data_IF_331241037411
#
_entry.id   IF_331241037411
#
_cell.length_a   1.000
_cell.length_b   1.000
_cell.length_c   1.000
_cell.angle_alpha   90.00
_cell.angle_beta   90.00
_cell.angle_gamma   90.00
#
_symmetry.space_group_name_H-M   'P 1'
#
loop_
_entity.id
_entity.type
_entity.pdbx_description
1 polymer ?
#
# COMPACT_ATOMS: atom_id res chain seq x y z
N UNK A 1 25.08 -12.10 -13.86
CA UNK A 1 24.18 -13.06 -13.17
C UNK A 1 22.86 -12.50 -13.35
N UNK A 2 21.69 -13.16 -13.27
CA UNK A 2 20.54 -12.52 -12.94
C UNK A 2 20.02 -12.74 -11.98
N UNK A 3 19.21 -11.60 -11.27
CA UNK A 3 18.39 -11.91 -10.46
C UNK A 3 16.85 -11.53 -10.72
N UNK A 4 16.17 -12.41 -10.03
CA UNK A 4 14.18 -11.79 -10.21
C UNK A 4 14.05 -11.22 -8.99
N UNK A 5 13.44 -9.92 -9.51
CA UNK A 5 12.93 -8.51 -8.55
C UNK A 5 11.65 -8.70 -8.63
N UNK A 6 10.77 -9.51 -7.50
CA UNK A 6 9.11 -9.94 -7.79
C UNK A 6 8.30 -8.80 -6.34
N UNK A 7 7.72 -7.93 -6.97
CA UNK A 7 6.72 -7.86 -5.75
C UNK A 7 5.32 -7.98 -6.07
N UNK A 8 4.94 -8.18 -5.18
CA UNK A 8 3.27 -8.88 -4.94
C UNK A 8 2.39 -8.65 -6.00
N UNK A 9 1.61 -9.08 -6.88
CA UNK A 9 1.15 -8.44 -7.94
C UNK A 9 1.76 -7.65 -9.12
N UNK A 10 2.66 -7.57 -9.36
CA UNK A 10 3.89 -6.96 -10.26
C UNK A 10 4.35 -7.54 -11.24
N UNK A 11 4.86 -6.81 -12.19
CA UNK A 11 5.93 -7.01 -13.43
C UNK A 11 7.14 -7.53 -13.16
N UNK A 12 7.57 -9.20 -13.12
CA UNK A 12 8.58 -9.76 -12.60
C UNK A 12 9.78 -8.98 -14.00
N UNK A 13 10.76 -8.38 -12.80
CA UNK A 13 11.84 -7.95 -13.68
C UNK A 13 13.11 -8.48 -13.34
N UNK A 14 13.98 -8.36 -13.94
CA UNK A 14 15.52 -9.03 -13.74
C UNK A 14 16.77 -7.90 -13.41
N UNK A 15 16.98 -7.89 -12.24
CA UNK A 15 18.44 -6.84 -12.20
C UNK A 15 19.55 -7.55 -12.88
N UNK A 16 20.42 -7.43 -13.52
CA UNK A 16 21.98 -7.33 -13.94
C UNK A 16 22.64 -7.33 -12.57
N UNK A 17 23.25 -8.10 -12.37
CA UNK A 17 24.13 -8.14 -10.55
C UNK A 17 25.52 -7.88 -11.12
N UNK A 18 25.86 -7.89 -12.97
CA UNK A 18 27.14 -7.23 -13.43
C UNK A 18 26.59 -5.64 -13.62
N UNK A 19 25.64 -5.22 -13.63
CA UNK A 19 25.22 -3.48 -13.40
C UNK A 19 26.16 -3.10 -12.39
N UNK A 20 26.59 -1.90 -12.42
CA UNK A 20 27.31 -1.05 -11.91
C UNK A 20 26.56 0.02 -11.17
N UNK A 21 26.50 0.24 -10.29
CA UNK A 21 25.83 0.96 -9.28
C UNK A 21 26.24 2.57 -9.04
N UNK A 22 25.57 3.82 -9.82
CA UNK A 22 25.96 4.87 -9.43
C UNK A 22 26.65 5.43 -8.66
N UNK A 23 26.13 5.54 -7.53
CA UNK A 23 26.84 5.97 -6.16
C UNK A 23 27.71 5.45 -6.07
N UNK A 24 28.31 4.39 -5.93
CA UNK A 24 29.83 3.04 -5.31
C UNK A 24 30.20 3.11 -6.32
N UNK A 25 29.80 3.35 -7.53
CA UNK A 25 31.22 2.61 -8.52
C UNK A 25 31.35 1.40 -9.28
N UNK A 26 30.73 0.76 -7.47
CA UNK A 26 30.69 -0.93 -8.02
C UNK A 26 29.72 -1.86 -8.08
N UNK A 27 29.85 -2.95 -8.90
CA UNK A 27 29.06 -4.25 -9.49
C UNK A 27 28.30 -4.44 -8.29
N UNK A 28 26.75 -4.16 -8.37
CA UNK A 28 25.89 -4.88 -7.42
C UNK A 28 26.24 -6.30 -6.88
N UNK A 29 26.49 -6.97 -7.98
CA UNK A 29 27.36 -8.54 -7.55
C UNK A 29 28.47 -8.45 -6.10
N UNK A 30 29.45 -7.39 -6.48
CA UNK A 30 30.33 -7.17 -5.43
C UNK A 30 30.02 -6.83 -4.07
N UNK A 31 28.77 -5.87 -4.20
CA UNK A 31 28.58 -5.12 -2.98
C UNK A 31 27.19 -6.58 -2.20
N UNK A 32 27.46 -7.11 -3.40
CA UNK A 32 25.68 -8.43 -2.82
C UNK A 32 26.88 -9.65 -1.50
N UNK A 33 28.56 -9.75 -2.38
CA UNK A 33 29.25 -10.60 -1.67
C UNK A 33 29.33 -9.78 -0.60
N UNK A 34 30.22 -8.74 -0.39
CA UNK A 34 30.36 -7.81 0.77
C UNK A 34 29.45 -7.74 1.84
N UNK A 35 28.35 -7.70 1.39
CA UNK A 35 27.16 -7.76 2.66
C UNK A 35 26.77 -9.18 3.18
N UNK A 36 27.12 -9.98 2.59
CA UNK A 36 26.75 -11.37 2.40
C UNK A 36 28.16 -11.97 3.40
N UNK A 37 28.78 -11.48 2.89
CA UNK A 37 30.46 -11.67 3.62
C UNK A 37 30.70 -11.33 5.36
N UNK A 38 29.92 -10.22 5.63
CA UNK A 38 29.61 -9.86 6.97
C UNK A 38 28.34 -10.34 7.78
N UNK A 39 27.84 -11.39 6.79
CA UNK A 39 26.49 -12.04 7.24
C UNK A 39 25.48 -10.88 7.45
N UNK A 40 25.20 -9.98 6.34
CA UNK A 40 23.85 -9.21 6.36
C UNK A 40 23.16 -9.02 5.40
N UNK A 41 22.03 -8.89 5.32
CA UNK A 41 21.38 -9.11 4.07
C UNK A 41 21.83 -7.57 3.04
N UNK A 42 21.38 -8.11 1.82
CA UNK A 42 21.59 -6.78 1.21
C UNK A 42 20.29 -6.28 0.43
N UNK A 43 20.35 -4.77 0.75
CA UNK A 43 19.03 -3.82 0.07
C UNK A 43 19.50 -3.13 -1.25
N UNK A 44 18.32 -3.66 -1.77
CA UNK A 44 18.09 -3.08 -3.38
C UNK A 44 17.14 -1.80 -3.10
N UNK A 45 17.29 -0.58 -3.85
CA UNK A 45 15.92 -0.01 -4.03
C UNK A 45 16.15 0.32 -5.65
N UNK A 46 15.06 -0.12 -6.39
CA UNK A 46 14.38 0.24 -7.68
C UNK A 46 13.44 1.33 -7.53
N UNK A 47 13.54 2.19 -8.33
CA UNK A 47 13.17 3.86 -8.79
C UNK A 47 12.49 3.84 -10.05
N UNK A 48 11.43 3.60 -9.39
CA UNK A 48 10.28 3.98 -11.60
C UNK A 48 10.23 5.72 -11.31
N UNK A 49 10.45 5.84 -12.53
CA UNK A 49 10.08 7.36 -13.03
C UNK A 49 9.11 7.43 -13.37
N UNK A 50 8.24 9.15 -13.20
CA UNK A 50 7.18 9.68 -14.24
C UNK A 50 7.58 9.35 -15.22
N UNK A 51 6.90 8.44 -16.37
CA UNK A 51 7.12 8.49 -17.77
C UNK A 51 6.40 10.00 -18.16
N UNK A 52 7.30 10.55 -19.11
CA UNK A 52 6.34 11.61 -19.86
C UNK A 52 6.18 10.92 -21.16
N UNK A 53 5.90 10.13 -21.83
CA UNK A 53 5.38 8.89 -22.52
C UNK A 53 4.39 8.10 -22.65
N UNK A 54 3.41 8.31 -23.30
CA UNK A 54 1.86 7.29 -22.83
C UNK A 54 2.02 6.08 -23.10
N UNK A 55 3.03 5.52 -23.47
CA UNK A 55 3.57 4.19 -24.20
C UNK A 55 4.12 3.35 -24.07
N UNK A 56 5.47 3.97 -23.50
CA UNK A 56 6.38 2.92 -22.97
C UNK A 56 6.05 2.41 -21.42
N UNK A 57 6.30 1.24 -21.18
CA UNK A 57 6.05 0.81 -19.79
C UNK A 57 7.93 1.66 -19.21
N UNK A 58 7.26 2.62 -17.81
CA UNK A 58 8.31 3.64 -17.16
C UNK A 58 9.75 2.90 -17.11
N UNK A 59 10.63 3.51 -16.92
CA UNK A 59 11.84 2.91 -16.86
C UNK A 59 12.23 2.71 -15.67
N UNK A 60 13.08 1.80 -15.29
CA UNK A 60 13.04 1.34 -13.69
C UNK A 60 14.68 1.77 -13.91
N UNK A 61 15.22 2.53 -12.89
CA UNK A 61 16.64 2.25 -12.07
C UNK A 61 16.54 1.71 -10.59
N UNK A 62 18.08 0.68 -10.92
CA UNK A 62 18.24 -0.02 -9.99
C UNK A 62 18.94 0.89 -8.86
N UNK A 63 19.56 1.21 -7.71
CA UNK A 63 20.13 1.81 -6.84
C UNK A 63 20.67 0.70 -5.86
N UNK A 64 21.61 0.89 -4.77
CA UNK A 64 22.38 0.66 -3.70
C UNK A 64 20.97 1.46 -2.54
N UNK A 65 20.48 0.52 -1.53
CA UNK A 65 19.27 1.27 -1.19
C UNK A 65 19.79 2.39 0.12
N UNK A 66 20.90 2.12 0.62
CA UNK A 66 21.42 2.88 1.44
C UNK A 66 21.94 4.41 0.85
N UNK A 67 22.31 4.40 -0.44
CA UNK A 67 23.43 5.11 -0.54
C UNK A 67 22.13 6.26 -1.52
N UNK A 68 20.90 5.47 -1.95
CA UNK A 68 19.67 6.08 -2.69
C UNK A 68 18.62 7.11 -1.56
N UNK A 69 18.91 5.98 -0.16
CA UNK A 69 17.98 6.69 0.65
C UNK A 69 19.09 8.01 1.59
N UNK A 70 20.39 7.97 1.59
CA UNK A 70 20.90 9.17 2.25
C UNK A 70 20.75 10.02 1.33
N UNK A 71 20.35 9.88 -0.27
CA UNK A 71 20.28 11.02 -1.22
C UNK A 71 18.86 11.13 -0.96
N UNK A 72 17.75 10.60 -1.24
CA UNK A 72 16.17 11.04 -1.43
C UNK A 72 15.85 11.39 -0.12
N UNK A 73 16.16 11.14 0.88
CA UNK A 73 15.88 11.41 2.34
C UNK A 73 16.81 12.53 3.31
N UNK A 74 15.77 13.28 4.23
CA UNK A 74 17.50 13.77 5.41
C UNK A 74 16.43 13.53 6.81
N UNK A 75 16.89 13.46 7.60
CA UNK A 75 16.44 13.49 8.61
C UNK A 75 16.58 14.91 9.36
N UNK A 76 15.25 15.30 9.81
CA UNK A 76 14.81 17.23 10.30
C UNK A 76 14.76 16.60 11.83
N UNK A 77 15.20 17.87 12.98
CA UNK A 77 15.41 17.16 13.63
C UNK A 77 14.05 18.31 14.56
N UNK A 78 12.86 18.39 14.91
CA UNK A 78 11.82 19.36 14.98
C UNK A 78 11.83 19.30 16.69
N UNK A 79 10.90 20.34 17.30
CA UNK A 79 10.75 20.50 18.39
C UNK A 79 9.72 19.03 19.41
N UNK A 80 8.95 18.20 18.27
CA UNK A 80 8.33 17.24 18.05
C UNK A 80 9.00 15.85 17.89
N UNK A 81 10.41 16.19 17.71
CA UNK A 81 11.17 15.15 17.62
C UNK A 81 11.99 15.10 16.48
N UNK A 82 12.87 13.68 16.47
CA UNK A 82 13.37 13.27 15.01
C UNK A 82 12.76 12.88 13.80
N UNK A 83 12.63 13.68 12.50
CA UNK A 83 11.11 13.21 11.60
C UNK A 83 12.23 13.10 10.02
N UNK A 84 11.69 12.14 9.14
CA UNK A 84 12.77 11.28 8.31
C UNK A 84 11.87 12.40 7.39
N UNK A 85 12.25 13.32 6.22
CA UNK A 85 11.29 14.23 5.32
C UNK A 85 11.93 13.59 3.96
N UNK A 86 11.01 13.81 3.08
CA UNK A 86 11.53 14.10 1.84
C UNK A 86 12.35 14.90 1.24
N UNK A 87 13.53 15.12 0.71
CA UNK A 87 14.15 15.86 0.87
C UNK A 87 14.28 15.88 -1.14
N UNK A 88 14.98 15.38 -1.78
CA UNK A 88 14.66 15.52 -3.31
C UNK A 88 14.15 14.38 -3.80
N UNK A 89 12.79 14.49 -4.34
CA UNK A 89 12.05 13.42 -4.88
C UNK A 89 12.35 13.05 -6.48
N UNK A 90 13.78 13.20 -6.98
CA UNK A 90 13.84 13.15 -8.14
C UNK A 90 14.82 11.88 -8.33
N UNK A 91 15.60 11.41 -9.44
CA UNK A 91 16.22 10.55 -9.85
C UNK A 91 17.72 11.03 -9.65
N UNK A 92 18.26 10.96 -8.85
CA UNK A 92 19.95 11.44 -8.75
C UNK A 92 20.95 11.46 -10.16
N UNK A 93 20.78 10.58 -10.94
CA UNK A 93 21.30 10.80 -12.50
C UNK A 93 20.43 10.92 -13.49
N UNK A 94 19.53 10.80 -13.68
CA UNK A 94 18.57 11.37 -15.00
C UNK A 94 17.84 12.23 -14.43
N UNK A 95 17.50 12.83 -13.29
CA UNK A 95 17.14 14.14 -12.81
C UNK A 95 15.84 13.99 -13.30
N UNK A 96 14.56 13.13 -13.14
CA UNK A 96 13.11 13.14 -13.66
C UNK A 96 12.76 12.83 -12.10
N UNK A 97 11.33 13.34 -12.23
CA UNK A 97 10.77 12.86 -11.08
C UNK A 97 10.23 11.58 -10.61
N UNK A 98 11.13 11.22 -9.04
CA UNK A 98 10.60 9.34 -8.64
C UNK A 98 9.17 9.29 -8.84
N UNK A 99 8.55 8.59 -9.29
CA UNK A 99 7.07 7.95 -9.03
C UNK A 99 6.68 7.69 -7.74
N UNK A 100 7.73 6.15 -7.79
CA UNK A 100 7.96 5.32 -6.75
C UNK A 100 9.32 4.77 -6.16
N UNK A 101 9.77 4.36 -5.11
CA UNK A 101 10.84 3.59 -4.64
C UNK A 101 9.87 2.49 -4.03
N UNK A 102 10.57 1.28 -4.68
CA UNK A 102 10.50 -0.38 -4.60
C UNK A 102 11.83 -0.64 -3.45
N UNK A 103 11.95 -1.26 -2.35
CA UNK A 103 12.65 -1.67 -1.88
C UNK A 103 12.62 -3.46 -1.85
N UNK A 104 13.89 -4.03 -2.07
CA UNK A 104 13.84 -5.80 -2.40
C UNK A 104 15.33 -5.79 -1.16
N UNK A 105 15.02 -7.05 -0.76
CA UNK A 105 16.35 -7.52 0.09
C UNK A 105 16.53 -8.85 -0.49
N UNK A 106 17.86 -9.37 -0.14
CA UNK A 106 18.26 -10.36 -1.03
C UNK A 106 19.41 -10.89 0.36
N UNK A 107 18.62 -11.76 1.08
CA UNK A 107 19.03 -12.84 2.02
C UNK A 107 20.27 -13.24 1.67
N UNK A 108 21.44 -13.14 2.93
CA UNK A 108 22.47 -13.47 2.80
C UNK A 108 22.21 -15.28 3.12
N UNK A 109 21.25 -15.63 3.90
CA UNK A 109 21.37 -17.35 4.04
C UNK A 109 20.14 -18.14 3.06
N UNK A 110 19.87 -17.38 2.12
CA UNK A 110 19.36 -18.30 1.26
C UNK A 110 19.43 -19.12 0.22
N UNK A 111 18.86 -20.66 0.32
CA UNK A 111 19.26 -21.58 -0.15
C UNK A 111 18.76 -20.70 -2.44
N UNK A 112 18.20 -19.63 -2.08
CA UNK A 112 17.30 -19.26 -3.48
C UNK A 112 18.61 -18.25 -3.75
N UNK A 113 20.14 -18.06 -4.24
CA UNK A 113 20.83 -16.90 -4.06
C UNK A 113 20.09 -15.90 -5.58
N UNK A 114 19.30 -16.10 -6.15
CA UNK A 114 18.50 -15.37 -7.25
C UNK A 114 17.25 -15.04 -7.10
N UNK A 115 16.47 -14.78 -6.02
CA UNK A 115 15.21 -14.19 -5.75
C UNK A 115 15.05 -12.83 -4.35
N UNK A 116 15.84 -12.23 -5.09
CA UNK A 116 15.24 -10.36 -3.78
C UNK A 116 13.51 -10.26 -3.79
N UNK A 117 13.33 -10.36 -2.51
CA UNK A 117 12.35 -10.22 -1.95
C UNK A 117 11.67 -8.76 -1.54
N UNK A 118 10.31 -8.21 -2.19
CA UNK A 118 10.42 -6.84 -2.17
C UNK A 118 9.23 -6.57 -0.83
N UNK A 119 10.16 -6.15 0.21
CA UNK A 119 9.73 -5.36 1.37
C UNK A 119 9.32 -4.56 1.84
N UNK A 120 9.28 -3.46 0.97
CA UNK A 120 8.16 -2.10 1.11
C UNK A 120 8.91 -1.12 0.07
N UNK A 121 7.77 0.09 0.47
CA UNK A 121 8.14 1.57 -0.59
C UNK A 121 8.63 2.27 0.25
N UNK A 122 8.88 3.29 -0.52
CA UNK A 122 9.08 4.81 0.46
C UNK A 122 8.09 5.12 1.50
N UNK A 123 7.28 4.56 1.23
CA UNK A 123 6.09 5.50 2.53
C UNK A 123 6.06 4.40 3.62
N UNK A 124 6.35 3.06 3.76
CA UNK A 124 7.04 2.30 4.46
C UNK A 124 8.27 2.58 4.89
N UNK A 125 9.38 3.28 4.21
CA UNK A 125 10.19 3.32 4.83
C UNK A 125 10.05 4.69 5.55
N UNK A 126 9.34 5.56 5.25
CA UNK A 126 9.27 6.64 6.14
C UNK A 126 8.22 6.83 7.33
N UNK A 127 7.64 5.57 7.74
CA UNK A 127 6.45 5.13 8.19
C UNK A 127 7.31 4.00 9.25
N UNK A 128 8.32 2.98 8.95
CA UNK A 128 8.35 2.33 10.05
C UNK A 128 10.33 2.22 9.92
N UNK A 129 10.56 2.39 11.36
CA UNK A 129 11.70 2.36 11.90
C UNK A 129 12.53 1.24 12.00
N UNK A 130 11.83 0.28 12.22
CA UNK A 130 12.79 -1.36 11.81
C UNK A 130 13.01 -1.15 10.63
N UNK A 131 12.68 -1.28 9.64
CA UNK A 131 12.60 -0.98 8.14
C UNK A 131 13.86 -0.53 7.71
N UNK A 132 14.06 1.22 8.31
CA UNK A 132 15.11 1.66 8.20
C UNK A 132 16.29 1.17 8.88
N UNK A 133 16.67 1.33 9.92
CA UNK A 133 17.60 0.77 10.75
C UNK A 133 18.28 -0.95 10.13
N UNK A 134 17.33 -1.52 9.50
CA UNK A 134 17.70 -3.01 8.48
C UNK A 134 18.27 -2.27 7.45
N UNK A 135 18.00 -1.72 7.07
CA UNK A 135 18.47 -0.62 5.21
C UNK A 135 20.24 -0.31 5.48
N UNK A 136 20.15 -0.02 6.77
CA UNK A 136 21.66 0.93 7.24
C UNK A 136 22.12 0.06 8.21
N UNK A 137 21.80 -1.60 8.35
CA UNK A 137 22.42 -2.58 9.05
C UNK A 137 22.79 -2.03 10.67
N UNK A 138 21.81 -0.80 11.08
CA UNK A 138 22.09 -0.41 12.41
C UNK A 138 21.00 -1.51 13.53
N UNK A 139 21.85 -2.25 14.12
CA UNK A 139 21.42 -3.22 14.97
C UNK A 139 21.16 -1.93 16.45
N UNK A 140 19.35 -1.69 16.67
CA UNK A 140 18.63 -1.27 17.58
C UNK A 140 18.84 -0.41 19.26
N UNK A 141 19.96 0.03 19.25
CA UNK A 141 20.31 0.49 20.54
C UNK A 141 20.92 1.50 20.73
N UNK A 142 21.75 2.73 19.46
CA UNK A 142 22.12 3.56 19.84
C UNK A 142 21.44 4.62 19.08
N UNK A 143 20.14 4.78 18.80
CA UNK A 143 19.41 5.82 17.86
C UNK A 143 18.28 5.51 18.93
N UNK A 144 17.91 4.50 19.53
CA UNK A 144 16.84 5.39 20.68
C UNK A 144 16.42 6.01 21.15
N UNK A 145 15.64 7.40 20.74
CA UNK A 145 15.47 8.64 20.92
C UNK A 145 13.68 8.05 20.05
N UNK A 146 12.85 8.06 20.90
CA UNK A 146 11.25 7.87 20.48
C UNK A 146 11.24 8.41 19.16
N UNK A 147 11.05 8.39 17.53
CA UNK A 147 10.82 8.81 16.33
C UNK A 147 8.88 8.87 17.18
N UNK A 148 8.89 10.18 17.88
CA UNK A 148 7.40 10.51 18.01
C UNK A 148 6.47 10.29 16.70
N UNK A 149 5.61 8.79 16.49
CA UNK A 149 5.07 8.64 15.50
C UNK A 149 3.56 10.09 15.79
N UNK A 150 3.74 10.70 15.37
CA UNK A 150 2.38 11.59 14.96
C UNK A 150 2.18 10.58 13.71
N UNK A 151 1.26 9.39 14.20
CA UNK A 151 0.08 9.27 12.96
C UNK A 151 -0.51 10.76 13.00
N UNK A 152 -0.04 10.99 11.98
CA UNK A 152 -1.07 12.11 11.33
C UNK A 152 -2.18 11.03 10.52
N UNK A 153 -3.34 11.21 12.01
CA UNK A 153 -4.82 10.22 11.64
C UNK A 153 -4.93 10.54 10.21
N UNK A 154 -4.96 9.31 9.35
CA UNK A 154 -5.13 9.22 7.81
C UNK A 154 -6.50 9.94 7.91
N UNK A 155 -6.64 11.17 6.98
CA UNK A 155 -7.75 11.85 6.69
C UNK A 155 -8.83 10.59 6.45
N UNK A 156 -9.54 10.32 7.20
CA UNK A 156 -10.92 9.55 7.02
C UNK A 156 -11.48 10.94 5.80
N UNK A 157 -11.28 10.59 4.52
CA UNK A 157 -12.03 11.43 3.40
C UNK A 157 -13.21 11.66 4.45
N UNK A 158 -13.14 13.07 4.59
CA UNK A 158 -14.18 13.46 5.68
C UNK A 158 -15.89 13.27 4.54
N UNK A 159 -16.30 12.65 5.38
CA UNK A 159 -17.61 12.00 4.45
C UNK A 159 -17.97 13.35 4.74
N UNK A 160 -18.26 14.04 3.54
CA UNK A 160 -19.03 15.31 3.64
C UNK A 160 -20.91 15.35 4.22
N UNK A 161 -20.55 15.56 5.39
CA UNK A 161 -21.52 15.79 5.87
C UNK A 161 -22.92 15.77 5.86
N UNK A 162 -23.38 17.10 4.68
CA UNK A 162 -24.55 16.79 3.76
C UNK A 162 -24.48 15.74 2.82
N UNK A 163 -23.78 14.77 2.62
CA UNK A 163 -24.07 13.12 1.84
C UNK A 163 -24.31 12.45 3.10
N UNK A 164 -23.61 12.38 4.22
CA UNK A 164 -23.75 11.31 5.36
C UNK A 164 -25.32 11.89 5.90
N UNK A 165 -25.96 12.77 6.05
CA UNK A 165 -27.07 13.56 6.52
C UNK A 165 -27.98 12.77 5.22
N UNK A 166 -28.07 13.05 4.07
CA UNK A 166 -28.87 12.57 2.03
C UNK A 166 -29.03 10.89 3.09
N UNK A 167 -27.83 10.27 3.26
CA UNK A 167 -27.77 8.47 3.14
C UNK A 167 -28.91 8.66 4.21
N UNK A 168 -28.66 9.13 5.44
CA UNK A 168 -29.77 8.89 6.38
C UNK A 168 -31.31 9.63 6.46
N UNK A 169 -31.27 10.69 5.68
CA UNK A 169 -33.27 11.03 5.14
C UNK A 169 -33.57 9.94 4.16
N UNK A 170 -32.80 9.41 3.20
CA UNK A 170 -33.18 8.24 2.18
C UNK A 170 -33.49 7.33 3.40
N UNK A 171 -33.03 6.32 4.22
CA UNK A 171 -33.21 5.34 5.02
C UNK A 171 -34.18 5.93 5.86
N UNK A 172 -34.45 6.64 6.38
CA UNK A 172 -36.19 7.09 7.00
C UNK A 172 -37.16 7.17 6.07
N UNK A 173 -37.06 7.72 5.04
CA UNK A 173 -38.21 7.54 4.42
C UNK A 173 -38.64 6.24 3.70
N UNK A 174 -37.17 5.52 3.46
CA UNK A 174 -37.84 4.25 2.93
C UNK A 174 -38.36 3.63 4.43
N UNK A 175 -37.80 3.43 5.37
CA UNK A 175 -38.64 2.76 6.14
C UNK A 175 -40.30 3.43 6.43
N UNK A 176 -40.23 4.98 6.51
CA UNK A 176 -42.15 5.50 6.65
C UNK A 176 -42.77 4.77 5.48
N UNK A 177 -41.85 4.54 4.01
CA UNK A 177 -42.78 3.85 3.30
C UNK A 177 -43.06 2.43 3.32
N UNK A 178 -42.01 1.99 4.06
CA UNK A 178 -42.34 0.15 4.63
C UNK A 178 -43.19 -0.07 5.24
N UNK A 179 -43.35 0.65 6.28
CA UNK A 179 -44.32 0.85 7.86
C UNK A 179 -45.86 1.95 7.03
N UNK A 180 -45.79 2.17 6.17
CA UNK A 180 -47.19 2.13 5.55
C UNK A 180 -47.70 1.60 4.93
N UNK A 181 -46.95 0.81 3.53
CA UNK A 181 -46.92 -0.07 2.92
C UNK A 181 -47.80 -1.32 3.72
N UNK A 182 -47.07 -1.59 4.92
CA UNK A 182 -47.22 -2.65 6.29
C UNK A 182 -48.71 -2.23 6.36
N UNK A 183 -49.05 -1.19 7.17
CA UNK A 183 -50.69 -0.70 7.26
C UNK A 183 -51.52 -1.38 6.53
N UNK A 184 -50.99 -0.74 5.24
CA UNK A 184 -52.05 -0.64 4.14
C UNK A 184 -52.21 -1.79 3.54
N UNK A 185 -51.37 -3.15 3.92
CA UNK A 185 -51.48 -4.64 3.77
C UNK A 185 -52.30 -4.97 4.77
N UNK A 186 -52.26 -4.46 6.17
CA UNK A 186 -53.08 -5.15 7.14
C UNK A 186 -54.51 -4.73 6.91
N UNK A 187 -54.82 -3.26 7.02
CA UNK A 187 -56.20 -2.78 6.38
C UNK A 187 -56.76 -3.52 5.33
N UNK A 188 -55.97 -3.71 4.46
CA UNK A 188 -56.62 -4.37 2.79
C UNK A 188 -56.78 -5.96 2.71
N UNK A 189 -56.61 -6.12 4.32
CA UNK A 189 -57.13 -7.98 4.47
C UNK A 189 -58.34 -7.87 5.25
N UNK A 190 -58.65 -6.82 5.76
CA UNK A 190 -60.24 -7.12 6.30
C UNK A 190 -61.56 -6.54 5.54
N UNK A 191 -61.79 -7.13 3.99
CA UNK A 191 -63.46 -7.27 3.87
C UNK A 191 -63.57 -8.51 3.15
N UNK A 192 -63.60 -9.69 3.64
CA UNK A 192 -64.18 -10.51 2.75
C UNK A 192 -65.58 -10.61 2.91
N UNK A 193 -65.68 -10.13 1.76
CA UNK A 193 -67.25 -10.17 1.13
C UNK A 193 -68.03 -11.57 1.13
N UNK A 194 -68.83 -10.97 2.29
CA UNK A 194 -70.32 -12.11 2.27
C UNK A 194 -70.91 -12.42 0.74
N UNK A 195 -70.66 -13.20 0.07
CA UNK A 195 -71.44 -13.76 -0.61
C UNK A 195 -72.34 -14.82 -1.13
N UNK A 196 -73.58 -14.51 -0.13
CA UNK A 196 -74.38 -15.31 -0.10
C UNK A 196 -75.06 -16.00 -1.04
N UNK A 197 -74.67 -17.54 -1.18
CA UNK A 197 -75.21 -18.04 -2.37
C UNK A 197 -75.99 -19.23 -2.05
N UNK A 198 -77.12 -19.57 -1.32
CA UNK A 198 -77.95 -20.68 -1.08
C UNK A 198 -77.86 -21.42 -2.50
N UNK A 199 -77.59 -22.76 -2.65
CA UNK A 199 -78.23 -23.61 -3.71
C UNK A 199 -78.46 -25.01 -3.04
N UNK A 200 -80.14 -25.35 -2.53
CA UNK A 200 -79.84 -27.32 -2.05
C UNK A 200 -79.76 -28.03 -3.23
N UNK A 201 -79.49 -29.17 -2.79
CA UNK A 201 -79.49 -30.49 -3.72
C UNK A 201 -78.79 -31.69 -2.92
N UNK A 202 -79.73 -32.22 -2.00
CA UNK A 202 -80.29 -34.00 -2.11
C UNK A 202 -79.30 -35.19 -2.02
N UNK A 203 -79.49 -36.07 -1.08
CA UNK A 203 -79.30 -37.43 -0.88
C UNK A 203 -78.02 -38.22 -0.65
N UNK A 204 -77.94 -38.51 0.15
CA UNK A 204 -77.63 -40.49 0.47
C UNK A 204 -77.67 -40.56 1.99
N UNK A 205 -78.27 -41.19 2.91
CA UNK A 205 -79.40 -42.53 2.72
C UNK A 205 -80.02 -42.17 3.61
#
# INVERSE_FOLDING_TARGET
MLHILEKEHGPRYLLDANGVDPFTQRPFSDMMKDAHSRKHDYYLARVQCKSTASDAKAPYYCYDARQLCKYVFEMVISTEGRQIRIKNFQDPINNEHINEISFFLLKYDSDTPLRAEYVGDHEKFLSNNSFRSRIFYQSGVAEELPVNFQFTPKEIPIINKRRFLSIIIMVIILLVVATLLFVFTEKGVMKPYQLHHSINGKHYI
#
